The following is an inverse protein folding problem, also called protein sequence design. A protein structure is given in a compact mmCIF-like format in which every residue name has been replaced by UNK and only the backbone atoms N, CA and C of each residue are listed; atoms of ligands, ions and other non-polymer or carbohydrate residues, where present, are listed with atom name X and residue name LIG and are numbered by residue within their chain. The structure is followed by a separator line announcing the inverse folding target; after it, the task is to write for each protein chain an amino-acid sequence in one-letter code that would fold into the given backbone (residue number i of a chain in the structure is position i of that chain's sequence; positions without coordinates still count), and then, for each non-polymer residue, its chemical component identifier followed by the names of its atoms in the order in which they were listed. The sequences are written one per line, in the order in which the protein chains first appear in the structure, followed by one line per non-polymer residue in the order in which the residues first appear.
data_IF_260751927805
#
_entry.id   IF_260751927805
#
_cell.length_a   1.000
_cell.length_b   1.000
_cell.length_c   1.000
_cell.angle_alpha   90.00
_cell.angle_beta   90.00
_cell.angle_gamma   90.00
#
_symmetry.space_group_name_H-M   'P 1'
#
loop_
_entity.id
_entity.type
_entity.pdbx_description
1 polymer ?
#
# COMPACT_ATOMS: atom_id res chain seq x y z
N UNK A 1 28.66 -30.83 26.78
CA UNK A 1 28.95 -29.46 25.86
C UNK A 1 27.63 -29.39 24.84
N UNK A 2 27.43 -30.38 23.84
CA UNK A 2 26.01 -30.14 23.64
C UNK A 2 24.76 -29.50 24.26
N UNK A 3 24.80 -30.32 25.48
CA UNK A 3 23.20 -30.38 26.51
C UNK A 3 23.21 -28.33 27.01
N UNK A 4 24.98 -27.50 26.97
CA UNK A 4 24.92 -26.25 27.81
C UNK A 4 24.68 -25.18 26.86
N UNK A 5 24.62 -25.99 25.10
CA UNK A 5 24.49 -24.92 24.37
C UNK A 5 22.91 -24.75 24.02
N UNK A 6 22.54 -25.84 23.91
CA UNK A 6 21.03 -26.60 23.72
C UNK A 6 19.70 -25.60 24.95
N UNK A 7 20.66 -25.34 26.19
CA UNK A 7 19.63 -24.49 27.03
C UNK A 7 19.59 -23.25 26.80
N UNK A 8 21.00 -22.40 26.44
CA UNK A 8 20.92 -21.08 26.29
C UNK A 8 20.28 -20.30 24.97
N UNK A 9 20.14 -21.68 23.93
CA UNK A 9 19.04 -21.50 22.93
C UNK A 9 17.52 -21.48 23.03
N UNK A 10 17.40 -22.38 24.15
CA UNK A 10 15.88 -22.34 24.68
C UNK A 10 15.48 -21.24 25.35
N UNK A 11 16.41 -20.83 26.03
CA UNK A 11 16.19 -19.36 26.79
C UNK A 11 16.15 -18.53 26.00
N UNK A 12 17.05 -18.15 25.32
CA UNK A 12 17.21 -16.87 23.84
C UNK A 12 15.48 -17.49 23.39
N UNK A 13 15.09 -18.68 23.19
CA UNK A 13 13.89 -18.98 21.93
C UNK A 13 12.91 -18.31 22.59
N UNK A 14 12.50 -18.66 24.12
CA UNK A 14 11.56 -18.33 25.54
C UNK A 14 11.44 -16.81 25.58
N UNK A 15 12.96 -16.24 25.77
CA UNK A 15 12.56 -15.06 25.71
C UNK A 15 12.65 -13.83 24.75
N UNK A 16 12.60 -14.29 23.85
CA UNK A 16 12.50 -13.55 22.23
C UNK A 16 10.84 -13.82 21.89
N UNK A 17 10.12 -14.93 22.12
CA UNK A 17 8.82 -15.25 21.99
C UNK A 17 8.23 -14.46 22.79
N UNK A 18 8.22 -14.34 24.29
CA UNK A 18 7.49 -13.85 25.22
C UNK A 18 7.89 -12.61 25.27
N UNK A 19 8.73 -11.78 24.50
CA UNK A 19 8.96 -10.39 23.87
C UNK A 19 7.92 -9.64 22.62
N UNK A 20 7.94 -11.12 21.82
CA UNK A 20 7.23 -10.81 20.22
C UNK A 20 5.74 -11.13 20.41
N UNK A 21 5.44 -11.81 21.59
CA UNK A 21 4.07 -11.97 21.79
C UNK A 21 3.49 -10.93 22.63
N UNK A 22 4.18 -9.96 22.94
CA UNK A 22 3.92 -8.80 24.32
C UNK A 22 3.81 -7.70 22.87
N UNK A 23 4.55 -7.69 22.27
CA UNK A 23 4.90 -6.42 20.97
C UNK A 23 4.01 -6.35 19.90
N UNK A 24 3.54 -7.90 19.59
CA UNK A 24 3.07 -8.08 17.82
C UNK A 24 1.74 -7.16 17.47
N UNK A 25 0.76 -7.26 18.70
CA UNK A 25 -0.30 -6.76 19.04
C UNK A 25 0.11 -5.34 18.63
N UNK A 26 0.64 -4.62 19.30
CA UNK A 26 0.74 -3.28 20.13
C UNK A 26 1.50 -2.71 18.49
N UNK A 27 2.28 -3.15 18.07
CA UNK A 27 2.75 -2.67 16.59
C UNK A 27 2.41 -2.81 15.42
N UNK A 28 1.10 -3.87 15.74
CA UNK A 28 0.20 -4.44 14.41
C UNK A 28 0.00 -3.01 13.60
N UNK A 29 -0.05 -2.88 11.87
CA UNK A 29 -0.64 -1.66 11.73
C UNK A 29 -0.77 -2.40 10.00
N UNK A 30 -1.44 -1.54 9.32
CA UNK A 30 -1.49 -2.14 7.95
C UNK A 30 -2.35 -3.36 7.39
N UNK A 31 -1.85 -3.99 6.94
CA UNK A 31 -2.26 -5.25 6.14
C UNK A 31 -1.06 -6.54 7.39
N UNK A 32 -0.01 -6.02 7.87
CA UNK A 32 0.27 -6.61 8.71
C UNK A 32 -0.04 -7.83 9.41
N UNK A 33 -0.41 -9.12 9.42
CA UNK A 33 -0.90 -9.48 10.47
C UNK A 33 -0.12 -9.96 11.68
N UNK A 34 -1.05 -10.66 13.30
CA UNK A 34 -0.04 -10.92 13.91
C UNK A 34 1.11 -11.82 14.04
N UNK A 35 1.28 -12.55 13.20
CA UNK A 35 2.55 -13.21 13.15
C UNK A 35 3.83 -12.91 11.77
N UNK A 36 2.98 -11.82 11.04
CA UNK A 36 4.36 -11.14 10.71
C UNK A 36 4.70 -10.36 11.85
N UNK A 37 3.92 -9.44 12.32
CA UNK A 37 4.72 -8.32 13.72
C UNK A 37 5.40 -9.21 14.62
N UNK A 38 5.14 -11.14 14.62
CA UNK A 38 6.52 -11.63 15.46
C UNK A 38 7.42 -12.00 15.34
N UNK A 39 7.25 -12.46 13.98
CA UNK A 39 8.45 -12.52 13.21
C UNK A 39 9.64 -11.72 12.56
N UNK A 40 8.89 -10.67 12.39
CA UNK A 40 9.98 -9.25 12.62
C UNK A 40 10.29 -8.53 13.95
N UNK A 41 9.47 -9.22 14.94
CA UNK A 41 10.40 -9.06 16.02
C UNK A 41 11.34 -10.25 16.49
N UNK A 42 11.47 -11.12 16.02
CA UNK A 42 12.55 -12.11 15.86
C UNK A 42 13.66 -11.86 14.98
N UNK A 43 13.45 -11.06 14.15
CA UNK A 43 14.81 -10.69 13.12
C UNK A 43 15.12 -9.72 13.69
N UNK A 44 14.92 -8.76 14.04
CA UNK A 44 15.32 -7.72 15.13
C UNK A 44 15.92 -7.99 16.01
N UNK A 45 15.53 -9.33 17.37
CA UNK A 45 16.05 -9.75 18.09
C UNK A 45 17.63 -10.28 17.60
N UNK A 46 17.42 -11.33 16.77
CA UNK A 46 18.25 -11.64 16.58
C UNK A 46 19.66 -10.71 15.53
N UNK A 47 18.92 -9.60 15.13
CA UNK A 47 20.35 -8.97 14.50
C UNK A 47 20.37 -8.28 15.35
N UNK A 48 19.69 -7.85 16.60
CA UNK A 48 20.54 -7.25 17.92
C UNK A 48 21.48 -7.46 19.02
N UNK A 49 21.29 -8.96 18.52
CA UNK A 49 22.16 -10.31 19.51
C UNK A 49 23.76 -9.85 19.30
N UNK A 50 24.18 -9.49 18.47
CA UNK A 50 25.44 -9.23 17.33
C UNK A 50 26.35 -8.08 18.15
N UNK A 51 24.76 -7.06 18.90
CA UNK A 51 25.50 -5.84 19.32
C UNK A 51 25.43 -6.22 21.08
N UNK A 52 25.26 -7.06 21.55
CA UNK A 52 24.91 -7.58 22.95
C UNK A 52 26.62 -7.79 23.72
N UNK A 53 26.47 -6.79 24.86
CA UNK A 53 28.02 -6.84 25.30
C UNK A 53 28.08 -7.38 26.78
N UNK A 54 26.30 -8.45 26.97
CA UNK A 54 26.25 -9.29 28.19
C UNK A 54 26.62 -8.36 29.50
N UNK A 55 26.46 -7.18 29.63
CA UNK A 55 26.56 -6.36 30.84
C UNK A 55 25.16 -6.64 31.89
N UNK A 56 24.05 -6.34 31.30
CA UNK A 56 22.86 -6.25 31.47
C UNK A 56 21.81 -7.28 31.34
N UNK A 57 20.83 -8.11 31.95
CA UNK A 57 20.16 -9.19 31.52
C UNK A 57 19.75 -9.13 29.46
N UNK A 58 19.78 -10.23 29.35
CA UNK A 58 19.58 -10.38 28.02
C UNK A 58 18.14 -9.73 27.56
N UNK A 59 17.01 -10.18 28.15
CA UNK A 59 15.44 -9.93 28.52
C UNK A 59 15.80 -8.52 28.24
N UNK A 60 16.17 -7.92 29.48
CA UNK A 60 15.91 -6.26 29.35
C UNK A 60 16.66 -5.88 28.13
N UNK A 61 17.85 -6.31 27.62
CA UNK A 61 18.36 -5.41 26.39
C UNK A 61 17.31 -5.97 24.98
N UNK A 62 16.99 -6.81 24.83
CA UNK A 62 16.22 -7.34 24.02
C UNK A 62 14.76 -6.64 23.51
N UNK A 63 14.53 -6.77 24.78
CA UNK A 63 13.18 -5.59 25.43
C UNK A 63 12.83 -4.35 24.42
N UNK A 64 14.33 -3.51 25.10
CA UNK A 64 14.21 -2.10 24.35
C UNK A 64 14.74 -2.23 23.13
N UNK A 65 15.80 -3.01 23.02
CA UNK A 65 16.43 -3.26 21.05
C UNK A 65 14.88 -3.12 20.81
N UNK A 66 14.30 -4.35 20.16
CA UNK A 66 13.29 -4.84 19.85
C UNK A 66 11.98 -4.07 19.92
N UNK A 67 11.75 -3.75 21.27
CA UNK A 67 9.99 -2.18 21.23
C UNK A 67 10.97 -0.88 20.34
N UNK A 68 12.01 -0.60 20.44
CA UNK A 68 12.25 0.71 19.93
C UNK A 68 12.94 0.39 17.90
N UNK A 69 12.84 -0.62 17.65
CA UNK A 69 13.33 -1.19 16.39
C UNK A 69 11.74 -1.26 15.48
N UNK A 70 10.75 -1.92 16.71
CA UNK A 70 9.30 -2.29 16.17
C UNK A 70 8.65 -0.72 16.03
N UNK A 71 8.73 0.03 17.11
CA UNK A 71 8.80 1.56 16.97
C UNK A 71 9.05 2.36 15.24
N UNK A 72 10.15 2.43 15.25
CA UNK A 72 10.99 2.83 14.39
C UNK A 72 10.30 2.11 12.63
N UNK A 73 9.70 0.61 12.71
CA UNK A 73 9.47 -0.14 11.62
C UNK A 73 8.14 0.75 11.36
N UNK A 74 7.25 0.65 12.54
CA UNK A 74 6.04 1.07 12.06
C UNK A 74 6.03 2.66 11.77
N UNK A 75 6.75 3.30 12.24
CA UNK A 75 7.43 5.13 11.61
C UNK A 75 7.52 5.44 10.38
N UNK A 76 8.52 4.17 9.89
CA UNK A 76 9.07 4.82 8.80
C UNK A 76 7.84 3.79 7.50
N UNK A 77 6.95 2.65 7.67
CA UNK A 77 6.72 2.10 7.04
C UNK A 77 4.76 2.61 7.12
N UNK A 78 4.25 3.32 8.37
CA UNK A 78 2.70 3.48 8.12
C UNK A 78 2.48 5.31 8.61
N UNK A 79 3.08 5.90 9.25
CA UNK A 79 2.69 6.92 9.60
C UNK A 79 3.64 7.45 10.76
N UNK A 80 4.10 8.99 10.52
CA UNK A 80 5.22 9.96 11.48
C UNK A 80 4.03 10.65 11.66
N UNK A 81 3.49 10.90 13.58
CA UNK A 81 3.12 11.28 14.55
C UNK A 81 3.17 12.94 14.25
N UNK A 82 4.74 13.17 13.85
CA UNK A 82 5.24 14.28 14.45
C UNK A 82 5.06 15.07 13.02
N UNK A 83 3.69 16.17 13.28
CA UNK A 83 3.84 17.13 11.45
C UNK A 83 4.52 17.86 12.13
N UNK A 84 5.00 18.98 10.71
CA UNK A 84 5.71 20.06 10.87
C UNK A 84 5.58 21.15 11.67
N UNK A 85 3.67 21.34 11.67
CA UNK A 85 3.39 22.26 12.86
C UNK A 85 3.24 22.30 14.47
N UNK A 86 3.87 20.93 14.59
CA UNK A 86 4.23 20.85 16.03
C UNK A 86 5.72 21.54 16.99
N UNK A 87 6.15 21.97 15.73
CA UNK A 87 7.07 22.60 16.07
C UNK A 87 7.09 24.14 15.34
N UNK A 88 6.41 24.66 14.97
CA UNK A 88 5.85 25.77 13.64
C UNK A 88 5.97 26.86 14.69
N UNK A 89 6.60 27.90 14.29
CA UNK A 89 6.69 28.83 15.34
C UNK A 89 5.44 29.98 14.98
N UNK A 90 4.85 29.43 13.68
CA UNK A 90 3.82 30.16 13.31
C UNK A 90 2.20 29.29 13.34
N UNK A 91 2.42 28.85 14.50
CA UNK A 91 1.55 28.29 15.36
C UNK A 91 0.96 28.50 16.17
N UNK A 92 0.13 29.59 16.51
CA UNK A 92 -0.22 30.22 18.04
C UNK A 92 -1.89 29.20 18.56
N UNK A 93 -2.04 29.01 19.59
CA UNK A 93 -3.42 28.32 19.63
C UNK A 93 -4.12 27.43 18.38
N UNK A 94 -3.37 26.70 18.15
CA UNK A 94 -3.59 25.53 16.91
C UNK A 94 -4.09 25.74 15.54
N UNK A 95 -4.38 27.46 15.48
CA UNK A 95 -4.17 28.01 14.69
C UNK A 95 -3.35 28.52 13.55
N UNK A 96 -3.08 28.48 12.54
CA UNK A 96 -1.55 28.66 11.33
C UNK A 96 -2.13 30.46 11.15
N UNK A 97 -0.90 31.33 11.87
CA UNK A 97 -1.09 32.96 11.62
C UNK A 97 -0.98 33.29 10.43
N UNK A 98 -0.45 32.06 9.26
CA UNK A 98 0.17 32.50 7.75
C UNK A 98 -1.12 32.17 6.73
N UNK A 99 -1.91 31.03 6.91
CA UNK A 99 -2.43 30.19 5.78
C UNK A 99 -3.79 29.72 6.58
N UNK A 100 -5.01 29.95 5.54
CA UNK A 100 -5.77 29.67 6.27
C UNK A 100 -6.35 28.01 5.70
N UNK A 101 -6.31 27.82 5.01
CA UNK A 101 -5.66 26.06 5.00
C UNK A 101 -4.07 25.18 4.78
N UNK A 102 -3.99 24.29 5.92
CA UNK A 102 -2.69 24.24 6.25
C UNK A 102 -2.29 23.63 4.94
N UNK A 103 -2.99 23.18 4.46
CA UNK A 103 -2.66 22.28 2.68
C UNK A 103 -2.06 23.17 1.82
N UNK A 104 -2.05 24.53 1.97
CA UNK A 104 -1.29 25.90 1.00
C UNK A 104 -0.03 25.66 1.84
N UNK A 105 0.34 25.34 3.14
CA UNK A 105 1.47 25.58 3.74
C UNK A 105 2.48 24.08 2.90
N UNK A 106 3.42 24.51 2.06
CA UNK A 106 4.04 23.39 1.66
C UNK A 106 4.85 22.34 2.28
N UNK A 107 5.24 22.45 3.65
CA UNK A 107 5.73 22.02 4.23
C UNK A 107 4.61 20.87 5.08
N UNK A 108 3.68 21.13 5.23
CA UNK A 108 2.56 20.25 5.96
C UNK A 108 1.70 19.66 4.43
N UNK A 109 2.05 19.95 3.45
CA UNK A 109 1.04 19.57 2.64
C UNK A 109 2.13 18.70 1.58
N UNK A 110 3.06 18.27 2.04
CA UNK A 110 4.57 17.53 1.65
C UNK A 110 4.64 16.84 2.59
N UNK A 111 4.47 16.65 3.97
CA UNK A 111 4.56 16.03 4.98
C UNK A 111 3.20 15.17 4.84
N UNK A 112 1.57 15.59 4.78
CA UNK A 112 0.83 14.97 4.04
C UNK A 112 0.32 13.85 3.28
N UNK A 113 1.22 14.08 2.09
CA UNK A 113 1.15 13.35 0.43
C UNK A 113 2.04 12.17 1.18
N UNK A 114 3.07 12.31 1.60
CA UNK A 114 4.24 11.19 1.98
C UNK A 114 3.48 10.08 2.99
N UNK A 115 2.91 10.70 3.98
CA UNK A 115 2.24 9.78 5.21
C UNK A 115 1.08 9.50 4.29
N UNK A 116 -0.24 9.70 3.79
CA UNK A 116 -1.12 9.46 2.36
C UNK A 116 -0.81 8.35 1.82
N UNK A 117 0.49 8.17 0.86
CA UNK A 117 1.24 7.41 0.22
C UNK A 117 1.12 6.00 0.78
N UNK A 118 2.40 6.33 2.57
CA UNK A 118 2.46 5.47 3.26
C UNK A 118 1.32 4.14 3.58
N UNK A 119 0.16 5.48 4.40
CA UNK A 119 -1.18 4.50 4.18
C UNK A 119 -1.55 3.92 3.28
N UNK A 120 -1.63 4.55 1.83
CA UNK A 120 -2.32 3.77 0.60
C UNK A 120 -1.69 2.39 0.55
N UNK A 121 -0.48 2.25 0.63
CA UNK A 121 0.45 1.33 0.12
C UNK A 121 0.14 0.12 1.32
N UNK A 122 0.07 0.72 2.18
CA UNK A 122 -0.22 -0.56 3.77
C UNK A 122 -1.86 -0.46 3.84
N UNK A 123 -2.54 -0.05 3.08
CA UNK A 123 -3.98 -0.61 2.83
C UNK A 123 -4.06 -1.88 2.04
N UNK A 124 -4.62 -2.98 2.61
CA UNK A 124 -4.82 -4.12 1.70
C UNK A 124 -5.98 -3.64 1.16
N UNK A 125 -5.87 -3.64 -0.27
CA UNK A 125 -7.21 -3.53 -1.24
C UNK A 125 -7.05 -5.24 -1.10
N UNK A 126 -8.38 -5.38 -0.34
CA UNK A 126 -8.95 -6.81 -0.62
C UNK A 126 -9.43 -6.85 -1.75
N UNK A 127 -8.73 -7.76 -2.70
CA UNK A 127 -9.32 -8.25 -3.89
C UNK A 127 -10.91 -8.82 -2.99
N UNK A 128 -11.56 -8.33 -3.00
CA UNK A 128 -12.94 -8.48 -2.91
C UNK A 128 -13.30 -8.89 -4.49
N UNK A 129 -13.46 -10.07 -4.85
CA UNK A 129 -14.53 -10.18 -6.22
C UNK A 129 -15.23 -9.74 -5.84
N UNK A 130 -15.32 -8.45 -6.68
CA UNK A 130 -16.49 -7.50 -6.73
C UNK A 130 -17.46 -8.12 -6.60
N UNK A 131 -18.24 -7.80 -5.49
CA UNK A 131 -20.05 -7.78 -4.77
C UNK A 131 -20.68 -7.48 -5.85
N UNK A 132 -21.02 -8.29 -7.01
CA UNK A 132 -21.70 -7.97 -7.95
C UNK A 132 -23.29 -7.29 -7.35
N UNK A 133 -22.84 -6.09 -7.59
CA UNK A 133 -24.70 -5.37 -7.50
C UNK A 133 -25.16 -5.97 -8.54
N UNK A 134 -26.60 -5.84 -8.53
CA UNK A 134 -27.10 -6.81 -10.32
C UNK A 134 -27.29 -5.43 -11.07
N UNK A 135 -27.03 -3.98 -10.63
CA UNK A 135 -26.82 -3.19 -11.67
C UNK A 135 -25.36 -3.34 -12.28
N UNK A 136 -24.27 -3.85 -11.65
CA UNK A 136 -23.16 -4.19 -11.77
C UNK A 136 -23.08 -5.42 -12.96
N UNK A 137 -23.58 -6.55 -12.67
CA UNK A 137 -23.97 -7.40 -13.69
C UNK A 137 -24.28 -7.02 -15.08
N UNK A 138 -25.43 -6.17 -15.09
CA UNK A 138 -25.92 -6.19 -16.55
C UNK A 138 -25.07 -4.60 -17.16
N UNK A 139 -24.75 -4.19 -16.48
CA UNK A 139 -23.15 -2.97 -16.66
C UNK A 139 -21.98 -3.55 -17.35
N UNK A 140 -21.93 -4.77 -16.78
CA UNK A 140 -20.40 -6.07 -17.02
C UNK A 140 -21.07 -6.65 -18.37
N UNK A 141 -22.25 -7.12 -18.40
CA UNK A 141 -22.36 -7.67 -19.58
C UNK A 141 -22.68 -6.82 -20.62
N UNK A 142 -23.11 -5.50 -20.51
CA UNK A 142 -23.61 -4.17 -21.67
C UNK A 142 -21.90 -3.99 -22.29
N UNK A 143 -20.88 -3.70 -21.33
CA UNK A 143 -19.72 -3.82 -21.46
C UNK A 143 -18.77 -5.14 -22.34
N UNK A 144 -19.44 -6.06 -21.69
CA UNK A 144 -18.52 -7.19 -22.42
C UNK A 144 -19.14 -7.57 -24.07
N UNK A 145 -20.20 -6.96 -24.22
CA UNK A 145 -20.90 -7.32 -25.44
C UNK A 145 -20.64 -5.86 -26.30
N UNK A 146 -20.35 -4.88 -26.15
CA UNK A 146 -19.39 -3.72 -26.53
C UNK A 146 -18.06 -4.15 -26.92
N UNK A 147 -17.28 -4.35 -26.07
CA UNK A 147 -15.95 -5.38 -26.29
C UNK A 147 -16.13 -6.31 -27.63
N UNK A 148 -16.55 -7.30 -27.45
CA UNK A 148 -16.80 -7.98 -28.21
C UNK A 148 -17.26 -7.85 -29.16
N UNK A 149 -18.46 -7.24 -29.57
CA UNK A 149 -18.58 -6.34 -31.01
C UNK A 149 -17.49 -5.25 -31.46
N UNK A 150 -16.52 -4.51 -30.58
CA UNK A 150 -15.47 -4.10 -31.72
C UNK A 150 -14.57 -5.50 -32.12
N UNK A 151 -14.06 -5.93 -30.87
CA UNK A 151 -13.17 -6.63 -30.96
C UNK A 151 -13.46 -7.61 -32.51
N UNK A 152 -14.66 -7.78 -32.86
CA UNK A 152 -14.89 -8.34 -33.94
C UNK A 152 -14.87 -7.91 -34.83
N UNK A 153 -15.28 -6.69 -35.00
CA UNK A 153 -15.78 -5.87 -36.25
C UNK A 153 -14.33 -5.09 -36.41
N UNK A 154 -13.25 -5.23 -35.56
CA UNK A 154 -12.00 -4.19 -35.70
C UNK A 154 -11.18 -4.92 -36.97
N UNK A 155 -10.71 -4.05 -38.02
CA UNK A 155 -9.98 -4.72 -39.16
C UNK A 155 -8.69 -4.78 -38.77
N UNK A 156 -8.27 -5.82 -39.74
CA UNK A 156 -6.60 -6.78 -39.36
C UNK A 156 -5.72 -5.38 -39.19
N UNK A 157 -5.75 -4.44 -39.57
CA UNK A 157 -4.16 -3.26 -39.79
C UNK A 157 -4.45 -2.84 -38.38
N UNK A 158 -5.45 -2.86 -37.69
CA UNK A 158 -5.51 -1.63 -36.47
C UNK A 158 -5.95 -3.04 -35.23
N UNK A 159 -6.18 -4.48 -35.54
CA UNK A 159 -6.03 -5.44 -34.65
C UNK A 159 -5.09 -5.37 -33.77
N UNK A 160 -3.54 -5.36 -34.20
CA UNK A 160 -2.40 -5.26 -33.03
C UNK A 160 -2.83 -3.57 -31.89
N UNK A 161 -2.96 -3.30 -32.54
CA UNK A 161 -2.72 -1.32 -32.01
C UNK A 161 -4.73 -1.37 -30.86
N UNK A 162 -5.55 -2.20 -31.34
CA UNK A 162 -6.49 -2.23 -30.76
C UNK A 162 -6.49 -3.18 -29.12
N UNK A 163 -5.56 -4.34 -29.61
CA UNK A 163 -5.31 -5.11 -28.45
C UNK A 163 -3.98 -4.42 -27.45
N UNK A 164 -3.29 -3.69 -27.82
CA UNK A 164 -2.24 -2.94 -26.84
C UNK A 164 -3.23 -1.37 -26.38
N UNK A 165 -4.14 -0.79 -27.22
CA UNK A 165 -5.21 0.09 -26.45
C UNK A 165 -5.96 -0.76 -25.18
N UNK A 166 -6.42 -1.84 -25.43
CA UNK A 166 -7.34 -2.44 -24.13
C UNK A 166 -6.54 -3.14 -23.06
N UNK A 167 -4.72 -3.21 -23.01
CA UNK A 167 -3.98 -3.31 -22.44
C UNK A 167 -3.12 -2.06 -21.77
N UNK A 168 -3.78 -1.03 -22.01
CA UNK A 168 -3.33 0.19 -21.64
C UNK A 168 -1.98 0.45 -22.13
N UNK A 169 -1.16 -0.30 -23.10
CA UNK A 169 -0.20 0.25 -23.63
C UNK A 169 0.18 1.86 -24.66
N UNK A 170 1.38 2.11 -24.63
CA UNK A 170 1.27 3.10 -24.99
C UNK A 170 1.08 3.01 -27.13
N UNK A 171 0.62 3.85 -27.29
CA UNK A 171 0.39 4.00 -28.53
C UNK A 171 0.84 5.51 -29.08
N UNK A 172 1.21 5.11 -30.12
CA UNK A 172 1.45 6.55 -31.29
C UNK A 172 0.34 7.69 -31.30
N UNK A 173 0.36 8.68 -31.74
CA UNK A 173 -0.56 9.83 -30.93
C UNK A 173 -2.06 9.66 -32.12
N UNK A 174 -0.91 9.46 -33.95
CA UNK A 174 -1.93 9.06 -35.17
C UNK A 174 -2.44 7.77 -35.26
N UNK A 175 -2.00 6.73 -34.10
CA UNK A 175 -2.42 5.27 -34.56
C UNK A 175 -3.52 5.27 -33.27
N UNK A 176 -3.81 5.86 -32.12
CA UNK A 176 -4.85 5.81 -31.41
C UNK A 176 -5.73 6.81 -31.88
N UNK A 177 -5.68 8.19 -32.34
CA UNK A 177 -6.51 8.48 -33.17
C UNK A 177 -7.63 7.54 -34.03
N UNK A 178 -6.21 6.61 -34.83
CA UNK A 178 -7.04 6.01 -36.35
C UNK A 178 -7.86 4.96 -35.20
N UNK A 179 -7.40 4.50 -34.38
CA UNK A 179 -8.45 3.34 -33.45
C UNK A 179 -9.61 4.00 -32.95
N UNK A 180 -9.51 5.20 -32.19
CA UNK A 180 -10.57 5.84 -31.46
C UNK A 180 -11.71 6.07 -32.78
N UNK A 181 -11.27 6.62 -34.03
CA UNK A 181 -12.20 6.85 -35.50
C UNK A 181 -13.17 5.47 -35.61
N UNK A 182 -11.99 3.76 -35.44
CA UNK A 182 -12.82 3.22 -36.42
C UNK A 182 -13.62 2.66 -34.94
N UNK A 183 -13.31 2.64 -33.69
CA UNK A 183 -14.36 2.34 -32.65
C UNK A 183 -15.52 2.78 -33.06
N UNK A 184 -15.24 4.40 -32.75
CA UNK A 184 -17.07 5.22 -32.90
C UNK A 184 -17.66 4.69 -34.42
N UNK A 185 -16.92 4.18 -35.46
CA UNK A 185 -17.55 4.11 -37.04
C UNK A 185 -18.44 2.56 -35.87
N UNK A 186 -17.20 1.39 -36.07
CA UNK A 186 -17.96 0.31 -35.54
C UNK A 186 -19.59 0.87 -34.42
N UNK A 187 -19.16 1.64 -33.67
CA UNK A 187 -20.20 1.66 -32.43
C UNK A 187 -21.58 2.41 -33.78
N UNK A 188 -21.63 3.17 -34.12
CA UNK A 188 -22.60 3.80 -34.83
C UNK A 188 -23.21 2.99 -36.14
N UNK A 189 -22.32 2.01 -36.44
CA UNK A 189 -22.90 0.92 -37.33
C UNK A 189 -23.83 -0.41 -36.94
N UNK A 190 -23.24 0.15 -35.28
CA UNK A 190 -24.72 -1.34 -34.61
C UNK A 190 -25.46 -0.58 -33.92
N UNK A 191 -25.86 0.62 -33.61
CA UNK A 191 -26.52 1.72 -33.19
C UNK A 191 -26.37 1.45 -31.74
N UNK A 192 -25.37 1.28 -31.37
CA UNK A 192 -24.87 1.45 -29.52
C UNK A 192 -24.14 2.42 -29.36
N UNK A 193 -24.08 3.66 -30.44
CA UNK A 193 -23.95 5.14 -29.87
C UNK A 193 -25.33 5.84 -29.11
N UNK A 194 -25.16 5.89 -27.25
CA UNK A 194 -25.80 6.80 -26.61
C UNK A 194 -25.94 8.26 -27.32
N UNK A 195 -27.06 8.25 -28.02
CA UNK A 195 -27.05 10.11 -28.09
C UNK A 195 -28.47 9.98 -27.46
N UNK A 196 -28.69 9.74 -25.87
CA UNK A 196 -30.16 9.80 -25.09
C UNK A 196 -29.33 10.04 -23.77
N UNK A 197 -29.35 11.21 -23.43
CA UNK A 197 -28.58 11.43 -21.85
C UNK A 197 -29.20 11.00 -20.48
#
# INVERSE_FOLDING_TARGET
MLWWWWMQEEELIQIVDKIANRFASTFKFGYHELEDMKQQAWQVALEGLKDYDGKRPLENFLWTHVRNRLYNFKRDNYFRPEKPCDRCPLLVNDVCTKFKDRLECDLYSRWTKRTEKRKSLMTAVEHNDTNYNENDITIQLDNKHLFDTIDYNMPVELREYWIRFIHGLKLNKNKREQVLLEITLILKEHNLDSEEG
#
